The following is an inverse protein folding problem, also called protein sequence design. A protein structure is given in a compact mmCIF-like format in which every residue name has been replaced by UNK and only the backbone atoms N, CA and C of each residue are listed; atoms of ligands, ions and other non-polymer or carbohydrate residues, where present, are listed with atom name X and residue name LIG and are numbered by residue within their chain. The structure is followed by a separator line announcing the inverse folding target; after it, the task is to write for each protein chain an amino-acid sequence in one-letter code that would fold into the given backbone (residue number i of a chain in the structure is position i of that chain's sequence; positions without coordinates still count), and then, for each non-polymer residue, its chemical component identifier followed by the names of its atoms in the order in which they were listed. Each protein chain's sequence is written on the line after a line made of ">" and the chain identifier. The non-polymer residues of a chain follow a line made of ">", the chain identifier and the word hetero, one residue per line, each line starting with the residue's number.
data_IF_635141802851
#
_entry.id   IF_635141802851
#
_cell.length_a   1.000
_cell.length_b   1.000
_cell.length_c   1.000
_cell.angle_alpha   90.00
_cell.angle_beta   90.00
_cell.angle_gamma   90.00
#
_symmetry.space_group_name_H-M   'P 1'
#
loop_
_entity.id
_entity.type
_entity.pdbx_description
1 polymer ?
#
# COMPACT_ATOMS: atom_id res chain seq x y z
N UNK A 1 8.26 -16.81 -1.00
CA UNK A 1 7.24 -17.07 0.17
C UNK A 1 6.87 -18.30 0.63
N UNK A 2 6.91 -19.32 1.68
CA UNK A 2 6.46 -20.75 1.38
C UNK A 2 5.34 -20.90 1.61
N UNK A 3 4.24 -21.93 0.59
CA UNK A 3 2.62 -22.32 0.92
C UNK A 3 2.35 -23.03 1.89
N UNK A 4 1.05 -21.98 2.51
CA UNK A 4 0.60 -22.53 3.65
C UNK A 4 0.52 -24.18 3.56
N UNK A 5 0.95 -24.65 4.89
CA UNK A 5 0.41 -25.77 4.66
C UNK A 5 -0.24 -26.60 6.32
N UNK A 6 -1.03 -26.93 6.41
CA UNK A 6 -2.10 -27.49 7.17
C UNK A 6 -1.63 -28.12 8.87
N UNK A 7 -0.39 -28.38 8.47
CA UNK A 7 0.96 -28.93 9.94
C UNK A 7 2.06 -27.88 9.91
N UNK A 8 2.22 -27.19 8.77
CA UNK A 8 3.65 -26.22 8.89
C UNK A 8 3.21 -25.30 7.88
N UNK A 9 2.52 -24.19 8.66
CA UNK A 9 1.31 -22.86 7.54
C UNK A 9 2.17 -21.91 7.71
N UNK A 10 3.81 -21.83 8.22
CA UNK A 10 4.89 -20.86 7.77
C UNK A 10 4.89 -19.50 8.30
N UNK A 11 5.28 -18.03 7.64
CA UNK A 11 4.76 -16.93 7.63
C UNK A 11 3.04 -16.64 7.80
N UNK A 12 2.56 -17.44 6.97
CA UNK A 12 1.41 -16.67 6.71
C UNK A 12 0.36 -17.57 7.85
N UNK A 13 0.57 -18.41 8.61
CA UNK A 13 0.15 -18.73 9.92
C UNK A 13 0.23 -17.88 10.99
N UNK A 14 0.93 -16.75 10.85
CA UNK A 14 1.15 -15.90 11.94
C UNK A 14 -0.22 -15.05 12.17
N UNK A 15 -0.81 -14.98 10.95
CA UNK A 15 -1.96 -14.17 10.64
C UNK A 15 -2.93 -15.02 11.61
N UNK A 16 -2.88 -15.70 11.86
CA UNK A 16 -4.16 -16.82 13.18
C UNK A 16 -3.10 -16.84 14.31
N UNK A 17 -2.09 -16.57 14.56
CA UNK A 17 -1.30 -15.94 16.27
C UNK A 17 -2.54 -15.46 17.37
N UNK A 18 -2.61 -16.02 18.28
CA UNK A 18 -3.62 -15.40 19.56
C UNK A 18 -2.39 -14.40 20.15
N UNK A 19 -3.15 -13.35 21.09
CA UNK A 19 -2.62 -12.85 22.39
C UNK A 19 -1.86 -11.26 21.98
N UNK A 20 -0.93 -10.73 22.76
CA UNK A 20 -1.02 -9.57 22.83
C UNK A 20 0.06 -9.17 21.47
N UNK A 21 0.94 -10.24 21.06
CA UNK A 21 1.67 -9.76 19.86
C UNK A 21 1.58 -10.45 18.83
N UNK A 22 0.34 -10.26 18.27
CA UNK A 22 0.19 -10.44 16.63
C UNK A 22 0.59 -9.53 16.13
N UNK A 23 1.48 -9.71 14.69
CA UNK A 23 2.01 -9.50 14.21
C UNK A 23 1.36 -8.23 13.39
N UNK A 24 1.67 -7.03 13.32
CA UNK A 24 1.32 -6.61 11.91
C UNK A 24 1.54 -7.11 10.49
N UNK A 25 1.25 -6.92 9.57
CA UNK A 25 1.74 -7.42 7.75
C UNK A 25 1.60 -6.71 6.78
N UNK A 26 2.55 -6.43 6.11
CA UNK A 26 2.75 -5.59 4.95
C UNK A 26 1.63 -6.39 3.94
N UNK A 27 1.05 -5.71 3.26
CA UNK A 27 0.43 -6.46 1.86
C UNK A 27 0.05 -5.73 0.70
N UNK A 28 0.27 -6.11 -0.46
CA UNK A 28 0.23 -5.27 -1.74
C UNK A 28 -1.36 -5.72 -2.48
N UNK A 29 -2.20 -4.86 -2.32
CA UNK A 29 -3.48 -5.02 -2.70
C UNK A 29 -3.56 -4.33 -3.81
N UNK A 30 -2.58 -5.14 -5.25
CA UNK A 30 -2.78 -4.73 -6.54
C UNK A 30 -3.44 -5.71 -7.55
N UNK A 31 -3.93 -6.75 -6.81
CA UNK A 31 -4.83 -7.90 -7.33
C UNK A 31 -3.25 -9.14 -8.27
N UNK A 32 -2.23 -8.43 -8.50
CA UNK A 32 -1.67 -9.33 -9.12
C UNK A 32 -0.56 -9.68 -8.20
N UNK A 33 0.46 -9.14 -7.99
CA UNK A 33 1.29 -10.29 -6.39
C UNK A 33 0.08 -10.47 -5.50
N UNK A 34 -0.90 -10.45 -5.24
CA UNK A 34 -1.46 -11.39 -4.18
C UNK A 34 -3.13 -11.24 -4.61
N UNK A 35 -3.68 -12.30 -4.81
CA UNK A 35 -4.68 -12.59 -5.41
C UNK A 35 -5.76 -12.04 -4.86
N UNK A 36 -7.06 -10.74 -4.83
CA UNK A 36 -8.42 -10.79 -4.16
C UNK A 36 -8.76 -11.85 -2.76
N UNK A 37 -8.37 -13.10 -3.34
CA UNK A 37 -9.00 -14.11 -2.38
C UNK A 37 -7.90 -14.03 -1.03
N UNK A 38 -6.63 -13.56 -0.94
CA UNK A 38 -5.78 -14.15 0.02
C UNK A 38 -5.58 -12.99 0.45
N UNK A 39 -5.87 -11.36 -0.09
CA UNK A 39 -6.13 -10.04 0.69
C UNK A 39 -7.41 -10.35 1.72
N UNK A 40 -8.41 -11.12 1.44
CA UNK A 40 -9.95 -11.06 2.14
C UNK A 40 -8.94 -12.52 2.99
N UNK A 41 -8.47 -13.61 2.85
CA UNK A 41 -8.39 -14.37 3.79
C UNK A 41 -7.57 -13.75 5.28
N UNK A 42 -6.50 -12.61 4.75
CA UNK A 42 -5.30 -12.20 5.66
C UNK A 42 -6.45 -11.40 6.15
N UNK A 43 -7.35 -10.52 6.09
CA UNK A 43 -8.19 -9.49 6.69
C UNK A 43 -9.02 -9.96 7.14
N UNK A 44 -9.36 -10.81 6.80
CA UNK A 44 -10.77 -11.98 7.85
C UNK A 44 -10.06 -12.57 8.95
N UNK A 45 -8.59 -12.97 9.24
CA UNK A 45 -7.75 -13.58 9.63
C UNK A 45 -7.73 -12.40 11.13
N UNK A 46 -6.80 -11.16 10.33
CA UNK A 46 -6.34 -9.99 11.47
C UNK A 46 -6.48 -8.98 10.87
N UNK A 47 -8.00 -8.30 10.82
CA UNK A 47 -8.20 -6.79 10.20
C UNK A 47 -7.14 -5.69 10.80
N UNK A 48 -6.90 -6.04 12.24
CA UNK A 48 -6.37 -4.61 12.96
C UNK A 48 -4.78 -4.78 12.82
N UNK A 49 -4.15 -5.46 11.83
CA UNK A 49 -2.91 -5.57 11.72
C UNK A 49 -2.58 -5.53 10.24
N UNK A 50 -3.48 -5.50 9.31
CA UNK A 50 -3.21 -5.00 7.80
C UNK A 50 -2.01 -3.61 7.58
N UNK A 51 -1.43 -3.69 7.09
CA UNK A 51 -0.71 -2.44 6.75
C UNK A 51 -0.92 -3.19 5.05
N UNK A 52 -1.15 -1.93 4.17
CA UNK A 52 -1.08 -1.69 2.98
C UNK A 52 0.21 -1.10 2.42
N UNK A 53 1.15 -1.55 1.35
CA UNK A 53 2.33 -0.75 1.32
C UNK A 53 1.93 -1.59 -0.62
N UNK A 54 2.64 -0.87 -1.79
CA UNK A 54 3.32 -0.66 -2.51
C UNK A 54 4.04 -1.29 -3.18
N UNK A 55 4.76 -1.70 -2.46
CA UNK A 55 6.37 -2.07 -3.15
C UNK A 55 6.90 -1.80 -4.45
N UNK A 56 6.57 -0.41 -4.50
CA UNK A 56 6.50 -0.07 -5.88
C UNK A 56 7.94 0.30 -6.65
N UNK A 57 8.14 0.24 -7.76
CA UNK A 57 9.52 0.42 -8.24
C UNK A 57 9.57 1.95 -8.94
N UNK A 58 10.40 2.48 -9.33
CA UNK A 58 10.40 3.38 -9.55
C UNK A 58 9.72 3.50 -11.60
N UNK A 59 9.13 2.98 -11.85
CA UNK A 59 8.67 3.09 -13.20
C UNK A 59 6.91 3.30 -12.55
N UNK A 60 6.92 3.28 -11.42
CA UNK A 60 5.12 4.12 -11.21
C UNK A 60 4.96 5.34 -11.28
N UNK A 61 3.69 5.24 -12.44
CA UNK A 61 3.63 6.83 -13.44
C UNK A 61 4.47 6.96 -14.51
N UNK A 62 4.88 6.09 -14.72
CA UNK A 62 5.54 6.36 -15.99
C UNK A 62 4.54 5.77 -17.41
N UNK A 63 4.26 6.46 -18.62
CA UNK A 63 3.78 6.22 -19.80
C UNK A 63 4.13 4.33 -19.94
N UNK A 64 3.01 3.72 -21.28
CA UNK A 64 3.45 2.94 -21.44
C UNK A 64 4.86 2.63 -22.52
N UNK A 65 5.44 2.19 -22.26
CA UNK A 65 6.91 1.79 -23.31
C UNK A 65 8.35 1.12 -22.22
N UNK A 66 9.38 1.29 -23.17
CA UNK A 66 10.33 0.68 -22.43
C UNK A 66 11.33 1.59 -21.87
N UNK A 67 12.19 0.83 -20.68
CA UNK A 67 12.85 2.18 -19.76
C UNK A 67 13.91 1.47 -19.27
N UNK A 68 14.68 1.94 -18.89
CA UNK A 68 16.27 1.41 -18.05
C UNK A 68 16.00 1.65 -16.53
N UNK A 69 15.47 0.64 -15.97
CA UNK A 69 15.39 0.95 -14.56
C UNK A 69 16.82 0.11 -13.82
N UNK A 70 17.87 1.19 -13.60
CA UNK A 70 19.30 0.84 -12.83
C UNK A 70 19.41 -0.39 -14.05
N UNK A 71 19.87 -1.58 -13.66
CA UNK A 71 20.67 -2.72 -14.68
C UNK A 71 19.52 -2.98 -15.30
N UNK A 72 18.30 -2.89 -15.22
CA UNK A 72 17.04 -3.74 -15.56
C UNK A 72 16.60 -2.89 -17.31
N UNK A 73 16.58 -3.78 -18.14
CA UNK A 73 15.19 -3.18 -19.06
C UNK A 73 13.94 -3.51 -18.75
N UNK A 74 13.13 -2.91 -18.64
CA UNK A 74 11.65 -3.36 -18.51
C UNK A 74 10.74 -2.58 -19.46
N UNK A 75 9.45 -3.14 -19.37
CA UNK A 75 8.50 -2.82 -19.96
C UNK A 75 7.13 -2.79 -19.53
N UNK A 76 6.85 -1.33 -18.89
CA UNK A 76 5.47 -0.85 -18.67
C UNK A 76 4.58 -0.85 -19.81
N UNK A 77 3.70 -1.57 -19.20
CA UNK A 77 2.49 -1.50 -20.28
C UNK A 77 1.07 -2.29 -19.38
N UNK A 78 -0.24 -1.93 -19.90
CA UNK A 78 -1.20 -2.24 -18.66
C UNK A 78 -1.37 -1.83 -17.44
N UNK A 79 -0.68 -0.81 -17.11
CA UNK A 79 -0.56 -0.84 -15.48
C UNK A 79 0.33 -1.62 -14.67
N UNK A 80 1.20 -2.59 -16.02
CA UNK A 80 2.26 -2.98 -14.81
C UNK A 80 3.38 -2.90 -15.44
N UNK A 81 4.56 -3.94 -14.92
CA UNK A 81 6.12 -3.62 -15.09
C UNK A 81 6.72 -4.97 -15.41
N UNK A 82 7.20 -5.41 -16.53
CA UNK A 82 7.74 -6.65 -17.42
C UNK A 82 9.06 -6.42 -16.96
N UNK A 83 9.94 -7.76 -17.01
CA UNK A 83 11.36 -7.51 -17.20
C UNK A 83 11.14 -8.04 -18.93
N UNK A 84 11.84 -7.02 -19.43
CA UNK A 84 11.99 -6.82 -21.16
C UNK A 84 11.62 -8.32 -21.68
N UNK A 85 11.22 -8.67 -22.71
CA UNK A 85 10.98 -10.11 -23.18
C UNK A 85 10.68 -11.35 -22.57
N UNK A 86 10.27 -11.03 -21.55
CA UNK A 86 9.37 -11.89 -20.86
C UNK A 86 8.38 -11.37 -20.05
N UNK A 87 7.23 -12.29 -19.63
CA UNK A 87 6.51 -12.10 -18.82
C UNK A 87 6.44 -12.03 -17.12
N UNK A 88 7.55 -12.00 -16.60
CA UNK A 88 8.19 -12.01 -15.17
C UNK A 88 7.76 -10.32 -15.18
N UNK A 89 6.64 -10.17 -13.85
CA UNK A 89 6.57 -8.90 -13.50
C UNK A 89 7.69 -8.61 -11.94
N UNK A 90 8.02 -7.59 -12.79
CA UNK A 90 9.27 -6.74 -13.00
C UNK A 90 9.45 -5.95 -11.43
N UNK A 91 7.79 -5.62 -10.81
CA UNK A 91 7.53 -4.68 -9.56
C UNK A 91 6.58 -4.38 -9.63
N UNK A 92 5.82 -3.74 -8.26
CA UNK A 92 4.60 -2.84 -8.63
C UNK A 92 4.50 -1.36 -9.05
N UNK A 93 3.26 -1.01 -10.00
CA UNK A 93 3.72 0.21 -10.05
C UNK A 93 1.97 0.90 -9.53
N UNK A 94 1.21 0.38 -8.38
CA UNK A 94 0.11 0.99 -7.72
C UNK A 94 0.29 1.96 -6.93
N UNK A 95 -0.32 2.63 -6.59
CA UNK A 95 -0.46 3.76 -6.16
C UNK A 95 -1.50 3.11 -4.56
N UNK A 96 -0.53 4.25 -3.51
CA UNK A 96 -1.21 3.63 -1.78
C UNK A 96 -2.43 3.98 -2.57
N UNK A 97 -3.03 4.79 -2.82
CA UNK A 97 -4.61 5.16 -3.22
C UNK A 97 -5.57 4.66 -3.83
N UNK A 98 -4.59 3.51 -4.59
CA UNK A 98 -5.55 2.21 -5.32
C UNK A 98 -5.53 1.19 -4.62
N UNK A 99 -4.73 0.97 -4.02
CA UNK A 99 -4.24 0.34 -2.74
C UNK A 99 -5.42 -0.19 -1.60
N UNK A 100 -6.06 1.05 -1.33
CA UNK A 100 -6.92 1.61 -0.37
C UNK A 100 -7.84 0.75 -0.69
N UNK A 101 -8.49 1.92 -2.25
CA UNK A 101 -9.58 1.27 -3.25
C UNK A 101 -10.25 -0.31 -3.61
N UNK A 102 -8.93 -0.71 -3.40
CA UNK A 102 -8.86 -2.36 -3.90
C UNK A 102 -9.32 -3.30 -2.30
N UNK A 103 -8.64 -2.64 -1.42
CA UNK A 103 -8.30 -3.22 -0.47
C UNK A 103 -9.92 -3.18 0.33
N UNK A 104 -10.59 -2.35 0.33
CA UNK A 104 -11.68 -2.19 0.17
C UNK A 104 -12.70 -3.33 -0.52
N UNK A 105 -12.67 -2.85 -1.47
CA UNK A 105 -13.41 -4.16 -3.06
C UNK A 105 -13.10 -5.42 -2.91
N UNK A 106 -11.90 -5.68 -2.30
CA UNK A 106 -11.57 -7.06 -2.30
C UNK A 106 -12.08 -7.60 -1.02
N UNK A 107 -11.97 -6.79 0.14
CA UNK A 107 -12.06 -7.32 1.52
C UNK A 107 -13.51 -7.68 2.03
N UNK A 108 -14.49 -6.53 1.36
CA UNK A 108 -15.60 -6.19 2.25
C UNK A 108 -15.40 -4.81 2.87
N UNK A 109 -14.36 -4.12 3.44
CA UNK A 109 -13.96 -3.55 4.53
C UNK A 109 -14.98 -2.36 3.79
N UNK A 110 -15.46 -1.15 5.07
CA UNK A 110 -14.98 0.01 5.37
C UNK A 110 -14.32 0.81 4.73
N UNK A 111 -15.12 1.91 4.36
CA UNK A 111 -13.54 2.81 3.97
C UNK A 111 -12.68 3.63 4.95
N UNK A 112 -13.17 2.87 6.39
CA UNK A 112 -12.75 3.59 7.37
C UNK A 112 -11.63 2.25 7.54
N UNK A 113 -12.06 1.38 7.48
CA UNK A 113 -10.65 0.02 8.12
C UNK A 113 -10.11 -0.03 6.46
N UNK A 114 -10.72 0.59 5.43
CA UNK A 114 -9.37 0.48 4.34
C UNK A 114 -8.79 1.74 4.71
N UNK A 115 -8.61 3.33 4.94
CA UNK A 115 -7.64 4.09 5.67
C UNK A 115 -7.32 3.67 6.74
N UNK A 116 -7.63 3.14 7.81
CA UNK A 116 -7.33 2.80 8.55
C UNK A 116 -5.71 1.80 8.29
N UNK A 117 -5.73 0.93 7.53
CA UNK A 117 -4.88 0.28 7.04
C UNK A 117 -3.38 0.84 5.89
N UNK A 118 -4.00 1.99 5.72
CA UNK A 118 -2.95 2.88 5.23
C UNK A 118 -2.54 4.04 6.00
N UNK A 119 -3.15 4.10 7.68
CA UNK A 119 -2.53 5.05 8.10
C UNK A 119 -2.16 4.49 9.43
N UNK A 120 -3.31 4.70 10.47
CA UNK A 120 -3.45 4.14 11.38
C UNK A 120 -2.93 2.95 12.13
N UNK A 121 -2.80 1.41 11.13
CA UNK A 121 -2.08 0.27 11.66
C UNK A 121 -0.61 0.34 11.24
N UNK A 122 -0.11 1.08 10.01
CA UNK A 122 1.20 1.13 10.07
C UNK A 122 2.01 1.91 11.36
N UNK A 123 1.21 3.41 11.59
CA UNK A 123 1.50 4.14 12.56
C UNK A 123 1.97 3.58 14.37
N UNK A 124 0.45 2.37 14.18
CA UNK A 124 0.83 1.54 15.62
C UNK A 124 1.87 0.66 15.48
N UNK A 125 2.22 0.35 14.03
CA UNK A 125 3.14 -0.45 13.60
C UNK A 125 4.76 0.35 14.33
N UNK A 126 4.97 1.27 14.01
CA UNK A 126 5.87 1.74 14.36
C UNK A 126 5.97 2.96 15.71
N UNK A 127 5.08 2.61 16.55
CA UNK A 127 5.06 3.27 17.30
C UNK A 127 4.40 4.77 17.49
N UNK A 128 3.99 5.43 16.50
CA UNK A 128 4.40 6.84 16.28
C UNK A 128 2.99 7.71 16.09
N UNK A 129 1.58 6.94 16.85
CA UNK A 129 0.70 7.16 16.91
C UNK A 129 0.66 9.04 17.63
N UNK A 130 1.09 9.13 18.58
CA UNK A 130 1.39 10.38 18.78
C UNK A 130 1.34 11.50 18.00
N UNK A 131 2.08 11.14 17.16
CA UNK A 131 2.11 11.98 15.68
C UNK A 131 1.32 11.70 14.16
N UNK A 132 1.34 10.44 14.12
CA UNK A 132 1.24 9.85 12.32
C UNK A 132 -0.44 9.04 12.70
N UNK A 133 -1.05 8.88 11.29
CA UNK A 133 -1.96 8.47 11.44
C UNK A 133 -3.55 8.48 12.09
N UNK A 134 -3.49 9.52 12.55
CA UNK A 134 -4.31 9.68 13.15
C UNK A 134 -4.78 11.46 13.37
N UNK A 135 -6.02 11.65 13.57
CA UNK A 135 -6.39 13.10 13.36
C UNK A 135 -6.78 13.73 15.25
N UNK A 136 -5.43 14.03 15.11
CA UNK A 136 -5.55 14.21 16.86
C UNK A 136 -4.86 15.70 17.22
N UNK A 137 -5.56 16.62 18.28
CA UNK A 137 -4.62 17.56 18.76
C UNK A 137 -3.51 17.05 19.33
N UNK A 138 -2.30 17.61 18.48
CA UNK A 138 -0.74 17.49 18.46
C UNK A 138 -0.27 16.48 17.81
N UNK A 139 -1.11 15.79 16.47
CA UNK A 139 -0.48 14.98 15.73
C UNK A 139 0.06 16.39 14.27
N UNK A 140 1.04 15.45 13.26
CA UNK A 140 1.15 16.35 12.46
C UNK A 140 -0.07 16.37 11.54
N UNK A 141 0.12 17.85 10.72
CA UNK A 141 -1.03 17.68 9.83
C UNK A 141 -0.73 17.34 8.55
N UNK A 142 -0.55 16.25 8.53
CA UNK A 142 -0.21 15.68 7.12
C UNK A 142 -1.94 15.16 6.87
N UNK A 143 -2.55 15.87 5.87
CA UNK A 143 -3.58 15.41 5.51
C UNK A 143 -4.12 15.11 4.27
N UNK A 144 -5.11 14.22 4.25
CA UNK A 144 -5.37 14.35 2.21
C UNK A 144 -6.91 14.60 2.58
N UNK A 145 -7.49 14.87 1.75
CA UNK A 145 -8.69 15.06 1.52
C UNK A 145 -9.30 14.17 0.59
N UNK A 146 -10.34 13.58 0.69
CA UNK A 146 -10.77 12.41 -0.29
C UNK A 146 -12.54 12.54 -1.05
N UNK A 147 -12.59 12.03 -2.10
CA UNK A 147 -14.49 12.31 -2.63
C UNK A 147 -15.22 10.80 -1.60
N UNK A 148 -15.92 10.38 -2.11
CA UNK A 148 -16.97 9.37 -1.65
C UNK A 148 -16.14 8.09 -2.35
N UNK A 149 -15.52 8.15 -2.94
CA UNK A 149 -14.99 7.19 -4.05
C UNK A 149 -13.46 6.67 -3.71
N UNK A 150 -13.25 7.72 -3.07
CA UNK A 150 -11.66 7.49 -1.80
C UNK A 150 -10.69 7.73 -3.19
N UNK A 151 -11.09 9.08 -4.32
CA UNK A 151 -9.92 9.89 -5.32
C UNK A 151 -9.44 10.80 -4.07
N UNK A 152 -7.75 10.98 -4.25
CA UNK A 152 -7.59 11.87 -3.98
C UNK A 152 -7.72 14.00 -4.28
N UNK A 153 -8.16 14.40 -3.68
CA UNK A 153 -8.61 15.62 -3.99
C UNK A 153 -8.06 16.88 -3.41
N UNK A 154 -6.95 16.81 -2.37
CA UNK A 154 -6.27 17.37 -1.92
C UNK A 154 -4.90 16.84 -0.93
N UNK A 155 -4.02 17.38 -0.65
CA UNK A 155 -2.65 17.10 0.28
C UNK A 155 -2.69 17.85 1.09
N UNK A 156 -1.84 17.83 2.21
CA UNK A 156 -1.95 18.92 2.96
C UNK A 156 -0.28 18.28 3.88
N UNK A 157 0.84 18.28 3.55
CA UNK A 157 2.30 18.43 4.58
C UNK A 157 2.45 19.26 5.40
N UNK A 158 2.24 18.89 6.82
CA UNK A 158 2.52 20.10 7.74
C UNK A 158 2.23 21.15 8.26
N UNK A 159 0.83 20.82 7.05
CA UNK A 159 -0.37 21.63 7.64
C UNK A 159 -0.21 22.63 6.03
N UNK A 160 0.39 22.52 5.19
CA UNK A 160 1.12 23.24 3.91
C UNK A 160 0.08 22.54 2.86
N UNK A 161 -0.76 22.88 2.15
CA UNK A 161 -1.21 22.37 0.84
C UNK A 161 0.05 22.28 0.13
N UNK A 162 0.25 20.68 -0.53
CA UNK A 162 1.24 20.37 -1.33
C UNK A 162 0.00 20.52 -2.84
N UNK A 163 1.05 21.53 -3.82
CA UNK A 163 0.41 22.05 -5.24
C UNK A 163 1.37 21.54 -6.05
N UNK A 164 0.97 21.31 -7.66
CA UNK A 164 1.81 20.90 -8.12
C UNK A 164 3.18 21.72 -8.00
N UNK A 165 3.09 23.22 -7.79
CA UNK A 165 4.22 24.41 -7.87
C UNK A 165 5.12 24.28 -6.98
N UNK A 166 4.50 23.56 -5.04
CA UNK A 166 5.31 23.45 -4.58
C UNK A 166 6.07 22.14 -4.58
N UNK A 167 5.76 21.14 -5.55
CA UNK A 167 6.16 20.06 -5.66
C UNK A 167 7.62 19.99 -6.32
N UNK A 168 7.53 20.54 -7.85
CA UNK A 168 8.17 20.74 -8.13
C UNK A 168 9.53 21.31 -8.13
N UNK A 169 10.26 21.86 -7.05
CA UNK A 169 11.23 22.34 -6.59
C UNK A 169 11.86 21.44 -6.11
N UNK A 170 11.41 20.21 -5.28
CA UNK A 170 11.99 19.18 -4.79
C UNK A 170 13.00 17.72 -6.09
N UNK A 171 12.68 18.47 -7.24
CA UNK A 171 13.13 17.43 -8.49
C UNK A 171 14.55 17.86 -9.14
N UNK A 172 15.13 18.77 -8.50
CA UNK A 172 16.18 19.38 -8.42
C UNK A 172 17.54 19.06 -7.71
N UNK A 173 17.99 17.99 -7.05
CA UNK A 173 18.70 17.09 -6.59
C UNK A 173 19.32 16.79 -7.45
#
# INVERSE_FOLDING_TARGET
>A
MHPFHQRDPGVIGLLGASGTTRPFYGIICDGVHVHPHSVMIAYRAHPDGACLVTDAMAAQSLPNGVYKLGEMDVDVHDGNVYIQGTNTIAGAVITLAECVRNFARFTGASKVEALESATLHPAQMLGITDRKGVLAYGADADIIVLDHELNVQRIFVAGKEATRENVAYRNKL
#
